data_IF_631059404919
#
_entry.id   IF_631059404919
#
_cell.length_a   1.000
_cell.length_b   1.000
_cell.length_c   1.000
_cell.angle_alpha   90.00
_cell.angle_beta   90.00
_cell.angle_gamma   90.00
#
_symmetry.space_group_name_H-M   'P 1'
#
loop_
_entity.id
_entity.type
_entity.pdbx_description
1 polymer ?
#
# COMPACT_ATOMS: atom_id res chain seq x y z
N UNK A 1 -3.48 -19.05 9.42
CA UNK A 1 -2.96 -17.71 9.66
C UNK A 1 -2.35 -17.33 10.72
N UNK A 2 -1.06 -16.69 10.24
CA UNK A 2 -0.75 -16.21 11.76
C UNK A 2 -0.08 -14.11 11.33
N UNK A 3 -0.36 -13.51 11.86
CA UNK A 3 -0.41 -12.12 11.91
C UNK A 3 1.06 -12.14 12.59
N UNK A 4 1.96 -11.34 11.66
CA UNK A 4 3.34 -10.73 12.50
C UNK A 4 3.35 -9.71 11.97
N UNK A 5 3.74 -8.80 12.34
CA UNK A 5 3.96 -7.23 12.29
C UNK A 5 2.75 -6.70 11.36
N UNK A 6 3.03 -6.47 10.23
CA UNK A 6 2.30 -5.68 9.54
C UNK A 6 1.82 -6.74 7.75
N UNK A 7 2.22 -8.38 8.22
CA UNK A 7 2.10 -9.09 7.44
C UNK A 7 1.20 -10.35 8.23
N UNK A 8 0.90 -10.84 6.78
CA UNK A 8 0.18 -12.32 7.60
C UNK A 8 1.01 -13.17 6.75
N UNK A 9 0.85 -14.13 7.40
CA UNK A 9 2.07 -15.69 7.00
C UNK A 9 0.46 -16.74 7.10
N UNK A 10 0.45 -17.37 5.52
CA UNK A 10 -0.28 -18.27 5.34
C UNK A 10 0.50 -19.24 5.30
N UNK A 11 0.51 -20.45 5.96
CA UNK A 11 1.54 -21.93 6.07
C UNK A 11 0.74 -22.52 5.03
N UNK A 12 0.95 -23.16 3.85
CA UNK A 12 0.19 -24.82 3.37
C UNK A 12 1.84 -25.57 3.60
N UNK A 13 1.45 -26.72 3.57
CA UNK A 13 2.35 -28.74 3.59
C UNK A 13 3.71 -28.09 2.88
N UNK A 14 3.92 -26.90 1.89
CA UNK A 14 5.10 -27.17 1.23
C UNK A 14 5.50 -25.69 0.80
N UNK A 15 4.74 -24.55 1.49
CA UNK A 15 5.24 -23.48 1.10
C UNK A 15 4.14 -22.18 2.09
N UNK A 16 4.97 -20.78 2.05
CA UNK A 16 4.30 -19.62 2.83
C UNK A 16 3.96 -18.91 2.04
N UNK A 17 2.73 -18.50 1.92
CA UNK A 17 2.00 -17.06 1.24
C UNK A 17 1.78 -15.94 2.46
N UNK A 18 2.30 -14.50 1.58
CA UNK A 18 1.84 -13.44 2.67
C UNK A 18 0.99 -13.05 1.81
N UNK A 19 0.65 -12.00 3.14
CA UNK A 19 -0.89 -10.80 2.39
C UNK A 19 -0.09 -9.92 3.66
N UNK A 20 -1.03 -8.63 3.71
CA UNK A 20 -0.83 -7.93 4.61
C UNK A 20 -1.87 -8.12 5.77
N UNK A 21 -1.24 -7.73 6.82
CA UNK A 21 -2.34 -7.56 8.00
C UNK A 21 -2.59 -6.36 8.41
N UNK A 22 -3.79 -5.77 8.21
CA UNK A 22 -4.29 -4.64 8.82
C UNK A 22 -4.83 -4.50 10.17
N UNK A 23 -4.17 -4.22 11.34
CA UNK A 23 -4.42 -4.39 12.74
C UNK A 23 -5.94 -3.41 12.71
N UNK A 24 -6.48 -3.93 14.05
CA UNK A 24 -8.08 -3.42 13.61
C UNK A 24 -8.30 -1.56 14.07
N UNK A 25 -6.40 -0.93 14.66
CA UNK A 25 -6.65 0.22 14.94
C UNK A 25 -5.71 0.80 13.79
N UNK A 26 -5.59 0.33 12.03
CA UNK A 26 -4.95 1.06 11.78
C UNK A 26 -5.77 2.11 11.06
N UNK A 27 -5.20 3.38 11.02
CA UNK A 27 -6.15 4.74 10.22
C UNK A 27 -5.74 4.56 8.57
N UNK A 28 -6.51 4.69 7.94
CA UNK A 28 -6.30 5.05 6.40
C UNK A 28 -5.86 6.30 6.27
N UNK A 29 -5.11 6.90 7.21
CA UNK A 29 -4.79 7.95 7.07
C UNK A 29 -3.13 8.33 6.15
N UNK A 30 -3.62 9.11 5.17
CA UNK A 30 -2.24 9.82 4.58
C UNK A 30 -2.54 11.25 4.77
N UNK A 31 -1.17 11.86 4.21
CA UNK A 31 -1.47 13.43 4.74
C UNK A 31 -2.27 13.91 3.61
N UNK A 32 -3.51 15.10 4.14
CA UNK A 32 -4.55 15.26 2.93
C UNK A 32 -3.35 15.41 2.01
N UNK A 33 -4.27 15.71 0.59
CA UNK A 33 -3.73 16.20 -0.51
C UNK A 33 -3.78 17.97 -0.48
N UNK A 34 -4.95 18.71 0.35
CA UNK A 34 -5.08 19.93 0.40
C UNK A 34 -4.33 20.85 1.30
N UNK A 35 -3.69 19.90 2.42
CA UNK A 35 -3.09 19.99 3.57
C UNK A 35 -1.69 21.07 3.23
N UNK A 36 -1.18 22.13 3.81
CA UNK A 36 -0.18 22.83 3.45
C UNK A 36 1.43 22.20 3.81
N UNK A 37 1.83 20.96 3.28
CA UNK A 37 2.76 20.58 3.48
C UNK A 37 3.65 19.84 2.01
N UNK A 38 4.45 19.87 2.02
CA UNK A 38 5.15 19.68 0.83
C UNK A 38 4.69 18.47 0.14
N UNK A 39 4.68 18.70 -1.51
CA UNK A 39 4.18 17.38 -2.42
C UNK A 39 4.81 16.55 -2.11
N UNK A 40 6.03 16.22 -1.62
CA UNK A 40 6.95 15.20 -1.15
C UNK A 40 6.45 14.44 -0.49
N UNK A 41 6.14 15.09 1.03
CA UNK A 41 5.97 14.37 1.92
C UNK A 41 4.81 13.69 1.82
N UNK A 42 3.33 14.15 1.55
CA UNK A 42 2.41 13.63 1.03
C UNK A 42 2.19 12.50 0.37
N UNK A 43 3.11 12.74 -0.96
CA UNK A 43 3.78 11.11 -1.55
C UNK A 43 4.47 10.29 -0.93
N UNK A 44 4.96 10.48 -0.25
CA UNK A 44 6.13 9.51 0.34
C UNK A 44 5.35 8.67 1.05
N UNK A 45 3.85 8.79 2.35
CA UNK A 45 3.35 7.74 2.41
C UNK A 45 2.34 6.76 1.41
N UNK A 46 1.91 7.16 0.25
CA UNK A 46 1.51 6.62 -0.69
C UNK A 46 2.55 5.56 -1.54
N UNK A 47 3.84 6.36 -1.56
CA UNK A 47 4.77 5.78 -2.01
C UNK A 47 5.23 4.32 -1.03
N UNK A 48 5.07 4.57 0.19
CA UNK A 48 5.67 3.15 1.18
C UNK A 48 4.53 2.19 1.26
N UNK A 49 3.57 2.45 0.75
CA UNK A 49 2.50 1.48 0.72
C UNK A 49 2.55 0.54 -0.50
N UNK A 50 3.00 1.71 -1.76
CA UNK A 50 3.38 1.41 -3.39
C UNK A 50 4.37 0.16 -3.44
N UNK A 51 5.42 0.65 -2.77
CA UNK A 51 7.14 0.09 -2.10
C UNK A 51 6.57 -1.40 -1.52
N UNK A 52 6.00 -1.77 -0.64
CA UNK A 52 5.50 -2.77 0.04
C UNK A 52 4.67 -3.50 -0.61
N UNK A 53 3.83 -3.38 -1.47
CA UNK A 53 2.76 -4.07 -2.34
C UNK A 53 3.91 -4.66 -3.55
N UNK A 54 4.64 -4.25 -4.32
CA UNK A 54 5.81 -4.51 -4.90
C UNK A 54 6.63 -5.17 -4.29
N UNK A 55 7.32 -5.20 -3.44
CA UNK A 55 8.34 -5.50 -2.79
C UNK A 55 8.18 -7.31 -1.87
N UNK A 56 6.86 -7.59 -1.53
CA UNK A 56 6.60 -8.62 -0.73
C UNK A 56 5.72 -10.07 -1.54
N UNK A 57 6.45 -10.73 -1.74
CA UNK A 57 6.12 -11.59 -2.80
C UNK A 57 4.62 -12.30 -2.23
N UNK A 58 3.56 -12.22 -2.84
CA UNK A 58 2.02 -12.60 -2.19
C UNK A 58 1.75 -12.99 -3.67
N UNK A 59 0.23 -13.82 -3.32
CA UNK A 59 -0.53 -14.47 -4.42
C UNK A 59 -1.27 -13.49 -4.98
N UNK A 60 -1.22 -13.74 -6.77
CA UNK A 60 -2.16 -12.56 -7.40
C UNK A 60 -3.53 -11.86 -6.73
N UNK A 61 -3.84 -12.87 -5.92
CA UNK A 61 -5.33 -12.07 -5.35
C UNK A 61 -4.92 -11.61 -4.23
N UNK A 62 -4.20 -11.97 -3.55
CA UNK A 62 -3.80 -10.74 -2.21
C UNK A 62 -2.99 -9.75 -2.76
N UNK A 63 -2.66 -10.00 -3.82
CA UNK A 63 -2.05 -8.55 -4.66
C UNK A 63 -2.96 -7.59 -4.91
N UNK A 64 -4.08 -8.55 -5.16
CA UNK A 64 -5.05 -7.44 -6.26
C UNK A 64 -5.75 -6.21 -4.89
N UNK A 65 -6.21 -7.65 -4.03
CA UNK A 65 -6.76 -6.89 -2.51
C UNK A 65 -6.11 -6.05 -1.84
N UNK A 66 -5.00 -5.97 -1.63
CA UNK A 66 -3.82 -4.77 -1.23
C UNK A 66 -3.98 -3.87 -1.93
N UNK A 67 -3.89 -4.06 -3.51
CA UNK A 67 -4.18 -2.78 -4.56
C UNK A 67 -5.00 -2.18 -4.35
N UNK A 68 -6.19 -2.70 -4.11
CA UNK A 68 -8.04 -2.02 -4.11
C UNK A 68 -7.43 -1.71 -3.28
N UNK A 69 -7.37 -2.14 -1.74
CA UNK A 69 -7.28 -0.91 -0.74
C UNK A 69 -6.39 0.12 -0.59
N UNK A 70 -5.37 0.21 -1.37
CA UNK A 70 -4.70 1.20 -1.83
C UNK A 70 -5.10 2.56 -2.15
N UNK A 71 -5.72 2.14 -3.34
CA UNK A 71 -6.36 2.70 -4.38
C UNK A 71 -7.58 3.29 -3.34
N UNK A 72 -8.37 2.64 -2.55
CA UNK A 72 -9.54 3.18 -1.55
C UNK A 72 -9.36 4.18 -0.75
N UNK A 73 -7.64 4.06 0.26
CA UNK A 73 -7.02 5.03 1.00
C UNK A 73 -6.78 6.35 0.14
N UNK A 74 -5.78 5.78 -1.08
CA UNK A 74 -5.44 7.49 -1.23
C UNK A 74 -6.83 8.12 -2.53
N UNK A 75 -8.04 7.47 -2.54
CA UNK A 75 -9.52 8.18 -2.97
C UNK A 75 -9.97 8.64 -1.51
N UNK A 76 -9.61 8.37 -0.79
CA UNK A 76 -10.94 8.28 0.62
C UNK A 76 -10.52 9.83 0.47
N UNK A 77 -12.24 10.77 0.70
CA UNK A 77 -12.53 12.56 1.19
C UNK A 77 -11.05 12.75 2.00
N UNK A 78 -11.01 12.36 3.13
CA UNK A 78 -9.90 12.69 3.55
C UNK A 78 -8.44 12.84 3.38
N UNK A 79 -7.82 11.90 2.46
CA UNK A 79 -6.88 12.14 1.89
C UNK A 79 -6.80 12.73 0.04
N UNK A 80 -8.05 12.54 -0.40
CA UNK A 80 -7.85 13.35 -1.68
C UNK A 80 -7.03 13.52 -2.49
N UNK A 81 -6.10 12.16 -2.57
CA UNK A 81 -5.01 12.35 -3.94
C UNK A 81 -5.74 12.08 -5.46
N UNK A 82 -5.12 12.65 -5.92
CA UNK A 82 -5.48 12.84 -7.50
C UNK A 82 -4.87 11.95 -7.70
N UNK A 83 -5.30 10.60 -7.87
CA UNK A 83 -4.61 9.01 -8.45
C UNK A 83 -4.52 9.49 -10.32
N UNK A 84 -3.83 9.77 -10.78
CA UNK A 84 -3.82 9.37 -12.26
C UNK A 84 -4.15 8.06 -12.67
N UNK A 85 -5.32 7.75 -13.95
CA UNK A 85 -4.96 6.15 -14.35
C UNK A 85 -3.62 5.28 -13.83
N UNK A 86 -2.83 5.87 -15.22
CA UNK A 86 -1.37 5.21 -14.87
C UNK A 86 -0.14 5.54 -13.99
N UNK A 87 -0.87 5.99 -13.15
CA UNK A 87 0.16 6.49 -11.75
C UNK A 87 1.40 5.23 -11.30
N UNK A 88 0.36 3.94 -11.57
CA UNK A 88 1.24 2.88 -10.71
C UNK A 88 2.11 2.35 -12.19
N UNK A 89 1.71 2.42 -13.41
CA UNK A 89 2.49 2.18 -14.36
C UNK A 89 3.76 2.81 -14.90
N UNK A 90 3.35 4.35 -14.08
CA UNK A 90 4.89 5.73 -14.05
C UNK A 90 5.74 5.06 -13.33
N UNK A 91 5.33 4.83 -12.08
CA UNK A 91 6.54 4.33 -11.38
C UNK A 91 7.69 3.79 -11.45
N UNK A 92 8.67 4.35 -11.74
CA UNK A 92 9.48 3.59 -11.97
C UNK A 92 10.41 2.76 -10.58
N UNK A 93 10.62 1.73 -10.87
CA UNK A 93 11.06 0.71 -9.57
C UNK A 93 12.48 0.92 -8.71
N UNK A 94 13.19 2.32 -9.50
CA UNK A 94 13.90 2.95 -8.49
C UNK A 94 13.20 3.98 -7.44
N UNK A 95 12.53 4.65 -7.73
CA UNK A 95 11.60 5.66 -6.28
C UNK A 95 11.31 4.90 -5.46
N UNK A 96 11.42 3.47 -5.17
CA UNK A 96 10.95 2.65 -4.29
C UNK A 96 12.32 2.82 -3.04
N UNK A 97 13.10 3.46 -3.38
CA UNK A 97 14.39 3.40 -2.57
C UNK A 97 14.61 4.81 -2.31
N UNK A 98 13.57 5.27 -1.22
CA UNK A 98 13.42 6.42 -0.53
C UNK A 98 12.74 5.98 0.85
#
# INVERSE_FOLDING_TARGET
MLPFLDLCLHKSPHNISFSFYRKPTTTDNLIPFDSIHPFLHKLAGLNALLFRLFKIPMSPTHFNDEYNIIKQIALDVHNAFPIPPDYLVSLPPTYCLI
#
